data_IF_493638799524
#
_entry.id   IF_493638799524
#
_cell.length_a   1.000
_cell.length_b   1.000
_cell.length_c   1.000
_cell.angle_alpha   90.00
_cell.angle_beta   90.00
_cell.angle_gamma   90.00
#
_symmetry.space_group_name_H-M   'P 1'
#
loop_
_entity.id
_entity.type
_entity.pdbx_description
1 polymer ?
#
# COMPACT_ATOMS: atom_id res chain seq x y z
N UNK A 1 27.22 -55.87 -17.26
CA UNK A 1 27.79 -54.41 -17.82
C UNK A 1 27.31 -53.73 -18.32
N UNK A 2 26.62 -52.94 -18.61
CA UNK A 2 26.52 -51.23 -17.41
C UNK A 2 25.08 -50.98 -17.72
N UNK A 3 24.45 -50.53 -16.55
CA UNK A 3 23.75 -49.49 -15.77
C UNK A 3 22.46 -48.88 -16.19
N UNK A 4 21.55 -49.04 -16.27
CA UNK A 4 20.63 -48.20 -16.62
C UNK A 4 20.20 -47.23 -15.15
N UNK A 5 20.39 -45.74 -16.06
CA UNK A 5 20.34 -44.80 -14.72
C UNK A 5 19.29 -44.38 -14.53
N UNK A 6 18.49 -44.79 -13.35
CA UNK A 6 16.97 -44.09 -13.58
C UNK A 6 17.60 -42.74 -12.71
N UNK A 7 16.84 -41.53 -13.02
CA UNK A 7 16.92 -40.67 -12.59
C UNK A 7 15.91 -40.25 -11.69
N UNK A 8 15.84 -40.25 -10.20
CA UNK A 8 14.71 -40.13 -8.78
C UNK A 8 15.11 -38.92 -9.04
N UNK A 9 13.64 -38.24 -9.54
CA UNK A 9 13.34 -36.79 -9.00
C UNK A 9 12.76 -36.20 -7.57
N UNK A 10 13.51 -36.53 -6.50
CA UNK A 10 12.84 -36.02 -5.21
C UNK A 10 12.44 -34.68 -5.33
N UNK A 11 11.14 -34.61 -5.71
CA UNK A 11 10.20 -33.30 -5.30
C UNK A 11 10.05 -33.18 -3.35
N UNK A 12 11.43 -32.47 -3.40
CA UNK A 12 11.31 -32.04 -2.12
C UNK A 12 10.11 -30.66 -1.68
N UNK A 13 8.87 -31.57 -1.70
CA UNK A 13 7.62 -30.42 -0.82
C UNK A 13 8.66 -29.97 0.50
N UNK A 14 8.82 -28.79 0.34
CA UNK A 14 9.04 -28.05 1.74
C UNK A 14 7.88 -27.22 1.74
N UNK A 15 7.46 -28.08 2.69
CA UNK A 15 6.09 -28.12 3.26
C UNK A 15 6.35 -26.48 4.31
N UNK A 16 5.68 -25.45 3.80
CA UNK A 16 5.70 -24.23 4.49
C UNK A 16 4.51 -24.30 5.42
N UNK A 17 4.88 -24.73 6.74
CA UNK A 17 3.95 -24.61 8.17
C UNK A 17 3.50 -23.53 8.17
N UNK A 18 2.09 -23.31 7.46
CA UNK A 18 1.18 -22.73 7.97
C UNK A 18 1.17 -22.73 9.19
N UNK A 19 0.65 -22.03 10.24
CA UNK A 19 0.96 -22.11 11.30
C UNK A 19 -0.56 -22.89 11.70
N UNK A 20 -1.10 -23.67 12.35
CA UNK A 20 -1.71 -25.01 12.62
C UNK A 20 -2.27 -24.82 13.33
N UNK A 21 -2.06 -23.91 14.16
CA UNK A 21 -2.84 -23.30 16.08
C UNK A 21 -3.92 -22.31 15.79
N UNK A 22 -4.95 -22.86 15.29
CA UNK A 22 -6.60 -22.05 15.33
C UNK A 22 -7.10 -22.11 16.89
N UNK A 23 -6.44 -21.02 17.52
CA UNK A 23 -7.23 -21.34 18.82
C UNK A 23 -8.63 -21.02 19.04
N UNK A 24 -9.37 -20.61 17.88
CA UNK A 24 -11.08 -20.35 17.85
C UNK A 24 -11.03 -20.59 16.38
N UNK A 25 -12.09 -21.56 16.41
CA UNK A 25 -13.10 -21.81 15.45
C UNK A 25 -14.37 -20.20 15.28
N UNK A 26 -14.36 -19.71 14.77
CA UNK A 26 -15.46 -19.02 14.65
C UNK A 26 -16.60 -19.82 13.93
N UNK A 27 -17.36 -20.08 14.51
CA UNK A 27 -18.77 -20.49 13.02
C UNK A 27 -19.35 -19.43 12.90
N UNK A 28 -20.12 -19.76 11.65
CA UNK A 28 -20.87 -18.40 10.62
C UNK A 28 -22.25 -18.72 11.12
N UNK A 29 -22.54 -17.99 12.18
CA UNK A 29 -23.48 -17.96 12.72
C UNK A 29 -24.95 -17.15 11.06
N UNK A 30 -26.10 -17.23 11.15
CA UNK A 30 -26.66 -16.53 10.23
C UNK A 30 -26.72 -14.83 10.32
N UNK A 31 -26.54 -14.91 11.82
CA UNK A 31 -25.54 -13.28 12.47
C UNK A 31 -24.75 -12.84 11.26
N UNK A 32 -24.31 -13.48 10.92
CA UNK A 32 -23.42 -12.88 9.82
C UNK A 32 -23.70 -12.64 8.56
N UNK A 33 -24.73 -13.73 7.78
CA UNK A 33 -25.63 -13.20 6.75
C UNK A 33 -25.99 -11.94 7.12
N UNK A 34 -26.57 -11.48 8.65
CA UNK A 34 -27.77 -10.28 8.62
C UNK A 34 -27.10 -9.50 9.14
N UNK A 35 -25.98 -9.56 9.60
CA UNK A 35 -25.35 -8.72 10.29
C UNK A 35 -26.19 -8.12 11.72
N UNK A 36 -27.50 -8.84 12.24
CA UNK A 36 -28.45 -8.43 13.24
C UNK A 36 -27.79 -8.79 15.05
N UNK A 37 -26.35 -9.56 15.07
CA UNK A 37 -26.01 -9.79 16.30
C UNK A 37 -24.82 -10.59 16.10
N UNK A 38 -23.78 -9.68 15.85
CA UNK A 38 -21.89 -10.01 15.63
C UNK A 38 -21.29 -10.52 17.41
N UNK A 39 -22.27 -10.42 18.40
CA UNK A 39 -21.79 -10.96 19.61
C UNK A 39 -20.84 -11.51 19.55
N UNK A 40 -20.65 -12.86 19.52
CA UNK A 40 -19.60 -13.80 19.26
C UNK A 40 -18.33 -13.46 18.34
N UNK A 41 -18.41 -12.68 17.54
CA UNK A 41 -17.56 -12.16 16.38
C UNK A 41 -16.73 -11.18 17.38
N UNK A 42 -17.49 -10.15 18.43
CA UNK A 42 -17.07 -9.51 18.85
C UNK A 42 -16.23 -10.25 20.20
N UNK A 43 -16.73 -11.19 21.11
CA UNK A 43 -16.01 -11.86 22.18
C UNK A 43 -14.80 -12.70 21.19
N UNK A 44 -14.75 -12.95 19.64
CA UNK A 44 -13.63 -13.87 19.45
C UNK A 44 -12.32 -12.61 18.94
N UNK A 45 -12.92 -11.54 18.65
CA UNK A 45 -12.01 -10.49 18.45
C UNK A 45 -10.87 -9.68 19.76
N UNK A 46 -11.99 -10.52 20.66
CA UNK A 46 -11.32 -9.09 22.30
C UNK A 46 -9.87 -9.56 22.11
N UNK A 47 -9.03 -8.10 22.44
CA UNK A 47 -7.97 -7.86 22.48
C UNK A 47 -6.62 -8.51 20.93
N UNK A 48 -7.58 -8.46 19.98
CA UNK A 48 -7.14 -8.47 18.70
C UNK A 48 -6.36 -7.22 18.10
N UNK A 49 -4.89 -6.70 17.72
CA UNK A 49 -5.06 -5.38 17.48
C UNK A 49 -4.75 -4.83 15.77
N UNK A 50 -4.78 -6.72 15.32
CA UNK A 50 -4.56 -6.47 14.01
C UNK A 50 -5.53 -7.19 13.25
N UNK A 51 -6.26 -6.91 12.35
CA UNK A 51 -7.14 -8.17 11.48
C UNK A 51 -6.99 -7.99 10.10
N UNK A 52 -6.63 -8.94 9.20
CA UNK A 52 -6.03 -9.01 8.10
C UNK A 52 -8.08 -9.55 7.24
N UNK A 53 -8.06 -8.51 6.43
CA UNK A 53 -9.30 -8.28 5.62
C UNK A 53 -9.21 -9.40 4.37
N UNK A 54 -8.80 -10.01 3.74
CA UNK A 54 -9.03 -10.37 2.35
C UNK A 54 -10.20 -10.41 1.33
N UNK A 55 -10.02 -10.76 0.45
CA UNK A 55 -10.60 -10.79 -0.84
C UNK A 55 -10.52 -11.79 -2.15
N UNK A 56 -11.85 -12.45 -2.32
CA UNK A 56 -11.76 -13.81 -3.06
C UNK A 56 -10.96 -13.28 -4.46
N UNK A 57 -11.13 -12.11 -5.06
CA UNK A 57 -11.04 -10.43 -6.37
C UNK A 57 -11.13 -9.53 -5.52
N UNK A 58 -10.40 -9.07 -6.98
CA UNK A 58 -10.67 -7.54 -6.75
C UNK A 58 -12.42 -7.34 -7.52
N UNK A 59 -12.82 -6.15 -7.06
CA UNK A 59 -13.68 -5.46 -7.79
C UNK A 59 -15.24 -5.88 -7.79
N UNK A 60 -15.53 -6.62 -6.49
CA UNK A 60 -17.01 -7.30 -5.97
C UNK A 60 -17.64 -6.85 -5.42
N UNK A 61 -18.51 -6.26 -5.68
CA UNK A 61 -19.37 -4.90 -5.15
C UNK A 61 -19.66 -5.55 -3.58
N UNK A 62 -20.62 -6.51 -3.45
CA UNK A 62 -21.09 -7.38 -2.33
C UNK A 62 -19.69 -8.02 -1.74
N UNK A 63 -18.62 -8.09 -1.57
CA UNK A 63 -17.21 -8.27 -0.64
C UNK A 63 -17.17 -6.97 -0.53
N UNK A 64 -17.02 -5.74 -1.07
CA UNK A 64 -16.51 -4.67 -0.37
C UNK A 64 -18.01 -3.90 0.31
N UNK A 65 -19.17 -3.94 0.16
CA UNK A 65 -20.28 -4.21 0.44
C UNK A 65 -20.19 -4.53 2.21
N UNK A 66 -19.88 -5.89 1.93
CA UNK A 66 -19.92 -6.43 3.30
C UNK A 66 -18.69 -6.20 4.26
N UNK A 67 -17.23 -5.85 3.97
CA UNK A 67 -16.63 -5.62 4.23
C UNK A 67 -16.54 -3.66 5.14
N UNK A 68 -17.16 -2.80 4.45
CA UNK A 68 -17.89 -1.61 5.03
C UNK A 68 -18.56 -1.84 6.50
N UNK A 69 -19.77 -2.45 6.18
CA UNK A 69 -20.49 -2.89 7.13
C UNK A 69 -19.12 -3.66 8.47
N UNK A 70 -18.62 -4.77 7.97
CA UNK A 70 -17.95 -5.25 9.14
C UNK A 70 -16.17 -4.47 9.88
N UNK A 71 -16.27 -2.92 8.74
CA UNK A 71 -15.72 -2.20 9.55
C UNK A 71 -15.95 -0.81 9.89
N UNK A 72 -17.47 -0.83 9.53
CA UNK A 72 -18.14 -0.36 10.74
C UNK A 72 -18.19 -0.64 12.29
N UNK A 73 -19.01 -1.93 12.25
CA UNK A 73 -18.54 -2.88 13.30
C UNK A 73 -17.41 -2.69 14.12
N UNK A 74 -16.29 -2.86 13.84
CA UNK A 74 -15.01 -3.17 14.19
C UNK A 74 -14.44 -1.52 14.81
N UNK A 75 -14.91 -0.84 13.95
CA UNK A 75 -14.48 0.88 14.58
C UNK A 75 -15.51 0.97 15.63
N UNK A 76 -16.84 0.71 15.80
CA UNK A 76 -18.04 0.83 16.54
C UNK A 76 -18.05 -0.20 18.10
N UNK A 77 -17.46 -1.03 17.63
CA UNK A 77 -17.92 -2.14 18.57
C UNK A 77 -16.61 -2.49 19.13
N UNK A 78 -15.64 -2.57 18.90
CA UNK A 78 -13.77 -2.84 19.09
C UNK A 78 -13.10 -2.04 19.06
N UNK A 79 -13.17 -0.24 18.75
CA UNK A 79 -11.89 0.50 19.14
C UNK A 79 -11.24 0.32 17.80
N UNK A 80 -11.59 -0.46 16.27
CA UNK A 80 -10.47 -0.28 15.78
C UNK A 80 -10.14 1.18 14.89
N UNK A 81 -9.48 2.01 14.93
CA UNK A 81 -9.32 3.60 14.72
C UNK A 81 -8.48 3.50 13.38
N UNK A 82 -7.93 2.74 12.76
CA UNK A 82 -7.30 2.13 11.36
C UNK A 82 -7.61 1.20 10.05
N UNK A 83 -7.72 1.70 9.19
CA UNK A 83 -7.87 0.85 7.96
C UNK A 83 -6.61 1.01 7.03
N UNK A 84 -6.42 0.02 6.60
CA UNK A 84 -5.05 0.08 5.36
C UNK A 84 -5.35 -0.93 4.68
N UNK A 85 -5.68 -0.40 3.32
CA UNK A 85 -5.79 -0.36 2.01
C UNK A 85 -4.60 -0.77 1.43
N UNK A 86 -4.71 -2.02 0.15
CA UNK A 86 -3.98 -2.62 -0.77
C UNK A 86 -3.54 -1.41 -2.02
N UNK A 87 -3.30 -0.29 -1.38
CA UNK A 87 -2.65 0.69 -2.24
C UNK A 87 -1.98 1.59 -1.53
N UNK A 88 -1.29 2.34 -2.84
CA UNK A 88 -0.13 3.21 -2.47
C UNK A 88 -0.30 3.85 -1.17
N UNK A 89 0.82 3.90 0.03
CA UNK A 89 1.29 4.44 0.99
C UNK A 89 1.19 6.12 0.82
N UNK A 90 2.00 6.61 -0.33
CA UNK A 90 1.90 8.29 -0.61
C UNK A 90 0.54 8.62 -1.01
N UNK A 91 0.08 7.95 -2.45
CA UNK A 91 -1.47 8.25 -2.15
C UNK A 91 -2.15 8.71 -1.17
N UNK A 92 -2.19 7.70 -0.68
CA UNK A 92 -3.63 7.57 0.57
C UNK A 92 -2.93 8.60 1.72
N UNK A 93 -1.89 8.78 2.11
CA UNK A 93 -1.42 9.84 3.26
C UNK A 93 -1.35 11.32 2.26
N UNK A 94 -0.93 11.59 1.07
CA UNK A 94 -1.33 12.86 0.81
C UNK A 94 -2.94 13.10 0.38
N UNK A 95 -3.64 12.12 0.04
CA UNK A 95 -5.23 11.97 0.03
C UNK A 95 -6.13 12.43 1.63
N UNK A 96 -4.82 11.82 2.27
CA UNK A 96 -5.73 11.74 3.51
C UNK A 96 -5.08 13.73 4.14
N UNK A 97 -4.28 14.36 4.11
CA UNK A 97 -3.94 15.61 3.84
C UNK A 97 -5.07 16.60 3.50
N UNK A 98 -5.85 15.84 2.28
CA UNK A 98 -6.91 16.81 1.34
C UNK A 98 -8.36 16.38 1.64
N UNK A 99 -8.38 15.51 3.39
CA UNK A 99 -9.71 14.87 3.25
C UNK A 99 -11.00 15.69 3.15
N UNK A 100 -10.65 17.05 4.12
CA UNK A 100 -12.09 17.73 3.90
C UNK A 100 -12.11 18.35 2.58
N UNK A 101 -11.17 18.88 2.08
CA UNK A 101 -11.30 19.48 0.71
C UNK A 101 -11.72 18.46 -0.90
N UNK A 102 -11.31 17.13 -0.49
CA UNK A 102 -11.97 16.38 -1.83
C UNK A 102 -13.15 15.69 -1.45
N UNK A 103 -14.21 15.91 -2.38
CA UNK A 103 -15.18 15.37 -2.28
C UNK A 103 -15.11 13.22 -1.92
N UNK A 104 -15.95 12.92 -1.29
CA UNK A 104 -16.22 11.24 -1.52
C UNK A 104 -15.09 10.35 -2.50
N UNK A 105 -15.61 10.65 -3.40
CA UNK A 105 -15.98 10.38 -4.88
C UNK A 105 -14.41 10.81 -5.34
N UNK A 106 -13.99 12.13 -5.33
CA UNK A 106 -12.34 11.93 -5.47
C UNK A 106 -11.47 11.63 -4.69
N UNK A 107 -11.70 11.76 -3.07
CA UNK A 107 -11.05 10.81 -2.07
C UNK A 107 -11.03 9.51 -2.27
N UNK A 108 -11.84 9.07 -2.74
CA UNK A 108 -11.82 7.31 -3.29
C UNK A 108 -11.46 7.26 -4.25
N UNK A 109 -11.18 7.68 -5.34
CA UNK A 109 -10.63 7.99 -6.49
C UNK A 109 -8.55 7.89 -6.19
N UNK A 110 -8.43 9.13 -5.33
CA UNK A 110 -7.32 9.40 -5.40
C UNK A 110 -6.67 8.51 -4.41
N UNK A 111 -7.25 8.18 -3.56
CA UNK A 111 -6.50 7.10 -2.10
C UNK A 111 -5.95 5.88 -2.41
N UNK A 112 -7.01 5.29 -4.05
CA UNK A 112 -7.03 4.32 -4.64
C UNK A 112 -6.72 4.12 -6.30
N UNK A 113 -5.32 5.04 -6.23
CA UNK A 113 -5.12 5.25 -7.77
C UNK A 113 -5.24 3.98 -8.71
N UNK A 114 -5.01 2.80 -8.44
CA UNK A 114 -5.62 1.58 -8.58
C UNK A 114 -7.07 1.45 -8.73
N UNK A 115 -7.31 1.45 -9.89
CA UNK A 115 -8.65 1.03 -10.11
C UNK A 115 -10.12 0.29 -9.54
N UNK A 116 -9.25 -0.42 -8.83
CA UNK A 116 -10.26 -1.83 -8.10
C UNK A 116 -11.04 -1.26 -6.92
N UNK A 117 -10.80 0.08 -5.90
CA UNK A 117 -11.61 0.41 -4.96
C UNK A 117 -12.22 1.76 -5.55
N UNK A 118 -12.11 1.93 -6.85
CA UNK A 118 -13.04 3.04 -7.33
C UNK A 118 -14.76 2.57 -7.77
N UNK A 119 -15.40 2.81 -6.38
CA UNK A 119 -16.62 1.90 -6.19
C UNK A 119 -17.72 2.71 -5.36
N UNK A 120 -19.16 2.77 -5.96
CA UNK A 120 -19.78 3.31 -4.87
C UNK A 120 -19.85 2.47 -3.54
N UNK A 121 -19.33 1.37 -3.16
CA UNK A 121 -19.30 0.40 -2.01
C UNK A 121 -18.17 0.87 -1.18
N UNK A 122 -17.03 1.12 -1.89
CA UNK A 122 -16.02 1.80 -1.37
C UNK A 122 -16.47 3.58 -0.60
N UNK A 123 -16.86 4.04 -1.48
CA UNK A 123 -17.72 5.30 -1.39
C UNK A 123 -17.95 5.62 -0.05
N UNK A 124 -18.73 4.30 -0.33
CA UNK A 124 -19.57 4.54 1.33
C UNK A 124 -19.32 4.26 2.69
N UNK A 125 -17.65 3.40 3.03
CA UNK A 125 -16.82 3.16 3.45
C UNK A 125 -16.35 4.68 4.10
N UNK A 126 -16.01 5.61 2.60
CA UNK A 126 -14.98 6.60 3.05
C UNK A 126 -15.69 7.89 3.28
N UNK A 127 -17.26 8.13 3.04
CA UNK A 127 -18.13 8.51 3.50
C UNK A 127 -18.63 8.24 5.22
N UNK A 128 -18.64 7.04 5.77
CA UNK A 128 -18.62 6.57 7.00
C UNK A 128 -17.15 7.04 7.10
N UNK A 129 -16.03 7.25 6.97
CA UNK A 129 -15.12 7.56 7.81
C UNK A 129 -15.04 8.84 7.77
N UNK A 130 -15.07 9.64 6.71
CA UNK A 130 -15.31 11.45 7.30
C UNK A 130 -16.85 11.55 7.90
N UNK A 131 -17.23 10.80 8.17
CA UNK A 131 -18.45 11.38 9.09
C UNK A 131 -17.91 11.01 10.82
N UNK A 132 -16.80 10.25 10.48
CA UNK A 132 -15.97 10.18 12.08
C UNK A 132 -14.97 11.07 12.57
N UNK A 133 -14.91 11.83 11.74
CA UNK A 133 -13.71 13.64 12.44
C UNK A 133 -12.78 13.19 12.49
N UNK A 134 -11.94 11.92 12.07
CA UNK A 134 -10.53 11.29 12.41
C UNK A 134 -10.16 10.44 13.66
N UNK A 135 -11.78 9.86 14.06
CA UNK A 135 -11.23 8.80 14.91
C UNK A 135 -11.24 7.80 14.31
N UNK A 136 -11.71 7.30 12.89
CA UNK A 136 -11.07 6.24 12.01
C UNK A 136 -10.78 7.26 11.13
N UNK A 137 -9.28 6.20 10.88
CA UNK A 137 -8.55 6.86 9.70
C UNK A 137 -8.71 5.72 8.42
N UNK A 138 -8.12 6.03 7.22
CA UNK A 138 -7.78 5.37 5.94
C UNK A 138 -6.32 5.70 5.75
N UNK A 139 -6.01 4.62 5.54
CA UNK A 139 -4.44 4.79 5.03
C UNK A 139 -4.07 3.43 3.90
N UNK A 140 -2.62 3.81 3.21
CA UNK A 140 -2.34 2.65 2.04
C UNK A 140 -1.36 2.08 2.68
N UNK A 141 -0.84 1.01 2.28
CA UNK A 141 -0.01 0.30 2.71
C UNK A 141 0.83 -0.56 1.69
N UNK A 142 0.51 -0.20 0.53
CA UNK A 142 1.48 -0.81 -0.41
C UNK A 142 2.63 0.07 -1.18
N UNK A 143 3.94 -0.58 -1.27
CA UNK A 143 5.13 0.03 -2.27
C UNK A 143 5.44 -0.02 -3.51
N UNK A 144 4.44 -0.33 -4.35
CA UNK A 144 4.61 0.32 -5.93
C UNK A 144 4.80 1.73 -6.22
N UNK A 145 5.40 2.20 -7.02
CA UNK A 145 5.77 3.33 -7.17
C UNK A 145 4.83 3.98 -8.18
N UNK A 146 4.32 3.17 -9.39
CA UNK A 146 3.16 3.57 -9.78
C UNK A 146 1.85 4.38 -9.79
N UNK A 147 1.78 4.79 -8.43
CA UNK A 147 0.64 5.66 -8.08
C UNK A 147 0.59 7.66 -8.53
N UNK A 148 -0.57 7.03 -9.12
CA UNK A 148 -1.38 8.85 -9.87
C UNK A 148 -1.12 9.98 -9.26
N UNK A 149 -1.52 9.79 -7.60
CA UNK A 149 -1.95 11.38 -7.03
C UNK A 149 -0.53 11.31 -5.90
N UNK A 150 0.25 10.58 -6.10
CA UNK A 150 1.65 11.09 -5.49
C UNK A 150 2.69 11.31 -6.61
N UNK A 151 2.58 10.90 -7.88
CA UNK A 151 3.23 11.92 -8.90
C UNK A 151 2.53 12.74 -9.04
N UNK A 152 1.35 13.35 -8.84
CA UNK A 152 0.68 14.51 -8.94
C UNK A 152 0.84 15.54 -8.06
N UNK A 153 1.04 15.17 -7.04
CA UNK A 153 1.43 15.68 -5.65
C UNK A 153 2.66 16.06 -5.84
N UNK A 154 3.44 15.21 -6.14
CA UNK A 154 5.15 15.58 -6.22
C UNK A 154 5.45 16.65 -6.81
N UNK A 155 4.60 16.58 -8.39
CA UNK A 155 4.54 17.73 -9.00
C UNK A 155 4.53 19.13 -8.62
N UNK A 156 3.25 18.99 -8.10
CA UNK A 156 2.54 20.14 -8.24
C UNK A 156 3.26 21.04 -6.43
N UNK A 157 3.64 20.25 -5.50
CA UNK A 157 4.22 20.92 -4.28
C UNK A 157 5.63 21.38 -4.52
N UNK A 158 6.25 21.03 -5.23
CA UNK A 158 7.87 21.53 -5.88
C UNK A 158 7.66 22.69 -7.02
N UNK A 159 6.39 22.60 -7.79
CA UNK A 159 6.69 23.48 -9.40
C UNK A 159 6.91 25.35 -8.46
N UNK A 160 6.46 25.51 -7.92
CA UNK A 160 6.30 26.78 -7.58
C UNK A 160 8.23 27.40 -7.23
N UNK A 161 9.23 26.08 -6.51
CA UNK A 161 9.82 26.46 -6.13
C UNK A 161 11.05 25.78 -7.05
N UNK A 162 10.83 24.98 -7.59
CA UNK A 162 11.74 24.70 -9.15
C UNK A 162 11.32 23.87 -9.96
N UNK A 163 10.20 24.49 -11.36
CA UNK A 163 9.57 24.35 -12.56
C UNK A 163 10.90 23.47 -12.88
N UNK A 164 11.72 23.05 -13.21
CA UNK A 164 12.60 21.67 -13.47
C UNK A 164 12.11 20.69 -13.21
N UNK A 165 12.65 20.49 -11.75
CA UNK A 165 12.41 19.30 -10.73
C UNK A 165 10.76 19.12 -11.30
N UNK A 166 10.02 19.81 -11.30
CA UNK A 166 8.62 19.61 -11.31
C UNK A 166 8.28 18.78 -12.59
N UNK A 167 8.86 18.96 -13.76
CA UNK A 167 8.69 18.90 -15.10
C UNK A 167 9.34 17.04 -15.64
N UNK A 168 10.08 17.16 -14.19
CA UNK A 168 10.85 15.94 -14.62
C UNK A 168 10.04 14.85 -13.54
N UNK A 169 9.55 14.89 -12.38
CA UNK A 169 9.05 13.82 -11.72
C UNK A 169 8.01 13.14 -12.46
N UNK A 170 7.12 13.36 -13.64
CA UNK A 170 6.27 12.24 -14.05
C UNK A 170 7.28 11.80 -14.91
N UNK A 171 8.42 11.70 -15.31
CA UNK A 171 9.20 11.18 -16.03
C UNK A 171 10.03 9.91 -15.03
N UNK A 172 10.79 10.49 -14.34
CA UNK A 172 11.33 10.01 -13.65
C UNK A 172 10.89 8.83 -12.57
N UNK A 173 9.40 9.20 -12.24
CA UNK A 173 8.79 8.16 -11.35
C UNK A 173 8.25 7.13 -12.59
N UNK A 174 7.78 7.27 -13.46
CA UNK A 174 7.07 5.91 -14.57
C UNK A 174 7.92 5.52 -14.89
N UNK A 175 9.24 5.82 -15.03
CA UNK A 175 11.13 5.48 -15.93
C UNK A 175 11.08 3.87 -15.04
N UNK A 176 10.12 3.91 -13.55
CA UNK A 176 10.70 2.87 -12.52
C UNK A 176 9.69 1.93 -13.78
N UNK A 177 9.18 1.78 -14.68
CA UNK A 177 7.97 0.82 -15.41
C UNK A 177 9.13 -0.42 -16.02
N UNK A 178 10.22 0.24 -16.76
CA UNK A 178 11.72 -0.04 -17.48
C UNK A 178 12.26 -1.06 -16.97
N UNK A 179 12.26 -1.25 -15.67
CA UNK A 179 13.01 -2.34 -14.83
C UNK A 179 12.39 -3.71 -15.15
N UNK A 180 10.86 -3.61 -15.18
CA UNK A 180 9.84 -4.98 -15.81
C UNK A 180 10.89 -5.70 -17.17
N UNK A 181 10.53 -4.21 -18.29
CA UNK A 181 10.88 -4.60 -19.38
C UNK A 181 12.32 -5.11 -19.57
N UNK A 182 13.52 -4.43 -18.65
CA UNK A 182 14.52 -4.70 -18.69
C UNK A 182 14.79 -6.15 -18.29
N UNK A 183 14.32 -6.63 -17.63
CA UNK A 183 14.23 -8.15 -16.69
C UNK A 183 13.75 -8.35 -18.18
N UNK A 184 12.26 -8.47 -18.30
CA UNK A 184 12.09 -9.81 -19.21
C UNK A 184 13.26 -9.70 -20.82
N UNK A 185 14.03 -8.53 -21.11
CA UNK A 185 14.95 -8.59 -22.33
C UNK A 185 16.13 -9.33 -21.73
N UNK A 186 16.38 -9.32 -20.27
CA UNK A 186 17.83 -9.93 -19.41
C UNK A 186 18.81 -8.99 -19.93
N UNK A 187 18.13 -7.82 -20.30
CA UNK A 187 19.15 -6.42 -20.40
C UNK A 187 19.59 -6.04 -18.74
N UNK A 188 20.54 -6.51 -18.41
CA UNK A 188 21.16 -6.23 -17.00
C UNK A 188 21.91 -5.28 -17.07
N UNK A 189 22.35 -4.37 -18.20
CA UNK A 189 23.08 -3.14 -18.09
C UNK A 189 22.35 -2.25 -17.68
N UNK A 190 21.44 -2.26 -18.58
CA UNK A 190 20.03 -1.19 -18.82
C UNK A 190 18.77 -1.47 -17.64
N UNK A 191 19.04 -2.64 -17.00
CA UNK A 191 18.19 -2.82 -15.23
C UNK A 191 19.04 -2.00 -14.28
N UNK A 192 20.13 -2.00 -13.98
CA UNK A 192 21.14 -1.67 -13.06
C UNK A 192 20.97 -0.10 -13.12
N UNK A 193 20.94 0.77 -14.17
CA UNK A 193 21.43 1.68 -14.32
C UNK A 193 19.71 2.77 -13.92
N UNK A 194 18.90 1.88 -14.67
CA UNK A 194 17.80 2.34 -14.34
C UNK A 194 17.02 2.60 -12.80
N UNK A 195 17.57 1.38 -12.37
CA UNK A 195 17.19 0.95 -10.37
C UNK A 195 17.97 2.00 -9.94
N UNK A 196 19.19 2.46 -10.41
CA UNK A 196 20.23 3.57 -9.16
C UNK A 196 19.76 5.10 -9.66
N UNK A 197 19.22 5.16 -11.36
CA UNK A 197 18.52 6.13 -12.21
C UNK A 197 17.23 6.56 -10.63
N UNK A 198 16.37 5.54 -10.57
CA UNK A 198 15.33 5.72 -10.00
C UNK A 198 15.61 6.40 -8.13
N UNK A 199 15.96 5.52 -7.64
CA UNK A 199 16.97 5.25 -6.38
C UNK A 199 17.65 6.82 -6.40
N UNK A 200 18.30 7.52 -7.19
CA UNK A 200 19.06 8.97 -7.35
C UNK A 200 18.21 9.85 -7.32
N UNK A 201 17.13 10.04 -7.88
CA UNK A 201 15.72 10.63 -7.93
C UNK A 201 15.23 10.78 -7.03
N UNK A 202 14.77 9.72 -6.11
CA UNK A 202 14.54 9.81 -4.88
C UNK A 202 15.28 10.54 -3.91
N UNK A 203 16.51 9.90 -3.56
CA UNK A 203 17.21 11.03 -2.88
C UNK A 203 17.62 12.22 -3.18
N UNK A 204 18.04 12.97 -4.41
CA UNK A 204 17.77 14.35 -5.13
C UNK A 204 16.27 15.29 -4.71
N UNK A 205 15.18 13.93 -4.68
CA UNK A 205 14.21 15.07 -4.61
C UNK A 205 13.93 14.87 -2.74
N UNK A 206 14.15 14.14 -1.90
CA UNK A 206 14.22 14.16 -0.81
C UNK A 206 15.50 15.76 0.00
N UNK A 207 16.79 15.58 -0.97
CA UNK A 207 17.47 16.58 -0.61
C UNK A 207 16.72 18.05 -1.14
N UNK A 208 16.08 17.92 -1.54
CA UNK A 208 15.55 19.40 -2.51
C UNK A 208 14.76 19.63 -1.43
N UNK A 209 13.75 18.47 -0.73
CA UNK A 209 12.52 18.90 0.31
C UNK A 209 12.97 19.26 1.26
N UNK A 210 14.22 19.07 2.02
CA UNK A 210 14.96 19.21 2.92
C UNK A 210 15.77 20.53 2.99
N UNK A 211 16.19 21.07 2.12
CA UNK A 211 17.01 22.30 1.20
C UNK A 211 15.59 23.53 1.38
N UNK A 212 14.38 23.06 0.80
CA UNK A 212 13.49 24.17 0.04
C UNK A 212 12.32 24.10 1.18
N UNK A 213 12.96 23.22 2.46
CA UNK A 213 11.42 23.15 3.22
C UNK A 213 10.30 24.38 3.80
N UNK A 214 11.07 25.89 3.90
CA UNK A 214 10.82 26.94 4.25
C UNK A 214 10.31 27.63 3.21
N UNK A 215 10.73 27.17 1.64
CA UNK A 215 9.52 27.72 0.69
C UNK A 215 8.41 27.22 -0.17
N UNK A 216 8.71 25.92 0.26
CA UNK A 216 7.69 24.86 0.30
C UNK A 216 6.61 25.10 1.25
N UNK A 217 6.48 25.31 2.17
CA UNK A 217 5.58 25.39 3.19
C UNK A 217 5.41 27.13 2.79
N UNK A 218 5.64 28.23 2.56
CA UNK A 218 5.45 29.25 2.30
C UNK A 218 4.83 29.25 0.92
N UNK A 219 4.73 28.75 0.06
CA UNK A 219 3.70 28.03 -1.21
C UNK A 219 3.06 27.27 -1.01
N UNK A 220 2.27 26.72 0.47
CA UNK A 220 1.32 26.45 0.75
C UNK A 220 1.45 25.15 0.85
N UNK A 221 2.43 24.11 0.84
CA UNK A 221 2.37 23.31 1.08
C UNK A 221 2.12 22.84 2.76
N UNK A 222 1.99 22.09 3.21
CA UNK A 222 2.02 21.28 4.95
C UNK A 222 3.34 20.42 5.20
N UNK A 223 3.34 20.89 6.35
CA UNK A 223 4.54 19.80 7.15
C UNK A 223 4.44 17.93 7.02
N UNK A 224 2.93 17.77 7.23
CA UNK A 224 2.57 16.28 6.90
C UNK A 224 2.79 15.92 5.30
N UNK A 225 2.34 16.46 4.12
CA UNK A 225 2.61 16.29 3.08
C UNK A 225 3.83 16.18 2.54
N UNK A 226 4.68 16.65 3.21
CA UNK A 226 6.59 16.55 2.85
C UNK A 226 7.07 15.45 3.77
N UNK A 227 6.55 15.46 4.49
CA UNK A 227 6.56 14.02 5.67
C UNK A 227 5.95 13.01 4.43
N UNK A 228 5.06 12.90 4.04
CA UNK A 228 4.36 11.49 3.30
C UNK A 228 5.09 11.47 1.97
N UNK A 229 5.84 12.76 1.45
CA UNK A 229 6.93 12.44 0.01
C UNK A 229 8.16 11.87 0.62
N UNK A 230 8.53 12.36 1.91
CA UNK A 230 9.73 12.00 1.90
C UNK A 230 9.84 10.09 2.65
N UNK A 231 8.67 10.10 3.30
CA UNK A 231 8.26 9.04 3.62
C UNK A 231 8.19 7.27 2.76
N UNK A 232 6.99 8.20 1.38
CA UNK A 232 7.34 7.48 0.27
C UNK A 232 8.30 6.82 -0.55
N UNK A 233 9.02 8.09 -0.69
CA UNK A 233 10.63 7.63 -1.01
C UNK A 233 11.27 7.00 -0.56
N UNK A 234 11.30 7.03 1.23
CA UNK A 234 11.85 5.76 1.76
C UNK A 234 11.54 4.52 1.48
N UNK A 235 10.00 4.95 1.43
CA UNK A 235 9.51 3.05 1.33
C UNK A 235 10.17 2.78 0.10
N UNK A 236 10.10 3.10 -0.83
CA UNK A 236 10.67 3.09 -2.16
C UNK A 236 12.02 2.78 -2.51
N UNK A 237 13.29 3.56 -1.77
CA UNK A 237 14.38 3.19 -1.31
C UNK A 237 14.94 2.06 -1.12
N UNK A 238 14.26 1.55 0.15
CA UNK A 238 14.13 0.38 1.21
C UNK A 238 13.91 -0.50 0.49
N UNK A 239 12.60 -0.84 -0.66
CA UNK A 239 12.39 -1.46 -1.20
C UNK A 239 12.90 -2.10 -2.42
N UNK A 240 13.52 -0.96 -3.05
CA UNK A 240 13.73 -1.21 -4.61
C UNK A 240 15.60 -1.15 -4.73
N UNK A 241 15.87 -0.69 -3.42
CA UNK A 241 17.81 0.19 -3.74
C UNK A 241 18.64 -1.41 -3.90
N UNK A 242 18.25 -2.29 -3.38
CA UNK A 242 19.12 -4.15 -3.65
C UNK A 242 18.40 -5.01 -4.65
N UNK A 243 17.38 -4.55 -4.78
CA UNK A 243 16.82 -5.64 -5.66
C UNK A 243 17.70 -5.93 -7.28
N UNK A 244 18.03 -7.41 -7.40
CA UNK A 244 18.28 -8.01 -8.65
C UNK A 244 17.56 -7.79 -10.08
N UNK A 245 18.36 -8.46 -11.09
CA UNK A 245 17.71 -8.54 -12.05
C UNK A 245 17.24 -10.07 -12.35
N UNK A 246 15.54 -10.41 -11.82
CA UNK A 246 14.81 -11.64 -12.39
C UNK A 246 14.27 -11.32 -10.75
N UNK A 247 14.25 -10.38 -10.00
CA UNK A 247 13.80 -10.14 -8.07
C UNK A 247 12.46 -9.82 -8.76
N UNK A 248 11.86 -9.04 -9.67
CA UNK A 248 11.21 -7.74 -10.19
C UNK A 248 9.53 -8.51 -10.27
N UNK A 249 10.02 -9.68 -11.27
CA UNK A 249 8.76 -10.48 -11.59
C UNK A 249 8.50 -12.28 -11.44
N UNK A 250 9.41 -12.30 -10.74
CA UNK A 250 9.62 -13.85 -10.50
C UNK A 250 8.60 -13.86 -8.93
N UNK A 251 8.28 -15.17 -9.31
CA UNK A 251 7.99 -15.57 -8.03
C UNK A 251 8.56 -16.60 -7.60
N UNK A 252 8.96 -16.92 -6.12
CA UNK A 252 8.16 -15.87 -5.11
C UNK A 252 8.59 -15.06 -4.72
N UNK A 253 9.87 -14.45 -5.19
CA UNK A 253 10.88 -13.57 -4.78
C UNK A 253 10.19 -12.13 -4.83
N UNK A 254 9.66 -11.77 -6.08
CA UNK A 254 8.42 -10.22 -6.40
C UNK A 254 7.93 -10.33 -5.20
N UNK A 255 6.92 -11.28 -4.64
CA UNK A 255 6.00 -11.42 -3.46
C UNK A 255 6.88 -10.98 -2.51
N UNK A 256 7.72 -12.04 -2.06
CA UNK A 256 8.07 -11.65 -0.59
C UNK A 256 8.72 -10.36 -0.42
N UNK A 257 9.14 -9.93 -1.33
CA UNK A 257 9.66 -8.53 -1.14
C UNK A 257 8.68 -7.70 -0.89
N UNK A 258 7.67 -7.47 -2.03
CA UNK A 258 6.18 -6.50 -1.65
C UNK A 258 5.78 -7.18 -0.47
N UNK A 259 5.75 -8.22 0.07
CA UNK A 259 4.91 -8.66 1.19
C UNK A 259 5.93 -8.09 2.34
N UNK A 260 7.22 -8.15 2.69
CA UNK A 260 8.30 -7.61 3.25
C UNK A 260 8.40 -6.38 3.96
N UNK A 261 8.03 -5.47 2.74
CA UNK A 261 7.56 -3.84 2.79
C UNK A 261 6.20 -3.89 3.28
N UNK A 262 5.20 -4.40 2.97
CA UNK A 262 3.80 -4.21 3.36
C UNK A 262 4.15 -4.44 5.07
N UNK A 263 4.55 -5.32 5.37
CA UNK A 263 4.55 -6.03 6.86
C UNK A 263 5.37 -5.08 7.66
N UNK A 264 6.35 -4.32 7.21
CA UNK A 264 7.11 -3.63 7.89
C UNK A 264 6.41 -1.89 8.55
N UNK A 265 5.63 -1.28 7.44
CA UNK A 265 4.46 -0.33 7.21
C UNK A 265 3.45 -0.64 8.15
N UNK A 266 2.84 -1.75 8.21
CA UNK A 266 1.87 -2.03 9.34
C UNK A 266 2.42 -2.00 10.58
N UNK A 267 3.95 -2.51 10.94
CA UNK A 267 4.70 -2.58 12.27
C UNK A 267 4.86 -0.98 12.29
N UNK A 268 4.98 0.14 11.53
CA UNK A 268 5.50 0.92 11.48
C UNK A 268 4.36 1.54 12.12
N UNK A 269 3.29 1.65 11.69
CA UNK A 269 1.55 2.17 11.86
C UNK A 269 1.55 1.68 13.14
N UNK A 270 1.22 0.25 13.63
CA UNK A 270 1.11 -0.06 15.60
C UNK A 270 1.92 0.55 16.16
N UNK A 271 3.41 0.40 15.71
CA UNK A 271 4.38 1.14 16.57
C UNK A 271 3.83 3.03 17.25
N UNK A 272 3.82 3.69 15.65
CA UNK A 272 3.19 4.66 15.59
C UNK A 272 1.91 5.37 16.48
N UNK A 273 1.22 4.57 16.63
CA UNK A 273 -0.40 4.42 16.88
C UNK A 273 -0.65 3.43 18.09
N UNK A 274 -0.01 3.08 19.13
CA UNK A 274 -0.17 2.33 20.62
C UNK A 274 -1.80 1.94 20.78
#
# INVERSE_FOLDING_TARGET
MNKILTFIIVLAFYSCNAQTNFNSTIEFTSDLEKFENLSGLKESLKGVEIIALGENTHGLGEVFTAKTELVKFLHQELGFDLVLFESGYGDAALAWEQLDSLSTREFTSVFSSNFYYNSEEIENLVSYVKSQNGELKIQGFDCQPQQNYLIKRMTEIVQSVDSVLAKSVLLEMRSFNNLYQYENDNDTLSFYKQRDRFIDFLNSYNDFLNKNLNELLNSGATKNEINALKKSNEIFIDTYSKINIGEIMSWPVADNIRDKSLFEKVKWFKESKP
#
